data_IF_260559314419
#
_entry.id   IF_260559314419
#
_cell.length_a   1.000
_cell.length_b   1.000
_cell.length_c   1.000
_cell.angle_alpha   90.00
_cell.angle_beta   90.00
_cell.angle_gamma   90.00
#
_symmetry.space_group_name_H-M   'P 1'
#
loop_
_entity.id
_entity.type
_entity.pdbx_description
1 polymer ?
#
# COMPACT_ATOMS: atom_id res chain seq x y z
N UNK A 1 -19.48 10.11 -18.56
CA UNK A 1 -19.00 9.56 -19.72
C UNK A 1 -19.55 9.94 -21.23
N UNK A 2 -20.43 10.72 -21.00
CA UNK A 2 -21.17 11.07 -22.55
C UNK A 2 -20.28 12.05 -22.52
N UNK A 3 -19.78 13.39 -22.18
CA UNK A 3 -18.89 14.32 -22.48
C UNK A 3 -17.73 13.86 -23.05
N UNK A 4 -16.94 13.06 -22.52
CA UNK A 4 -15.34 13.27 -22.89
C UNK A 4 -15.36 12.07 -24.01
N UNK A 5 -16.77 11.39 -24.55
CA UNK A 5 -16.67 11.00 -26.01
C UNK A 5 -17.22 11.81 -26.93
N UNK A 6 -18.69 12.53 -26.61
CA UNK A 6 -19.13 13.16 -27.53
C UNK A 6 -18.10 14.71 -27.95
N UNK A 7 -17.09 15.25 -27.05
CA UNK A 7 -16.35 16.40 -27.43
C UNK A 7 -15.34 16.25 -27.97
N UNK A 8 -14.40 14.89 -27.59
CA UNK A 8 -12.72 14.29 -27.62
C UNK A 8 -13.00 13.08 -28.11
N UNK A 9 -13.84 12.06 -28.22
CA UNK A 9 -13.46 10.54 -28.72
C UNK A 9 -13.05 10.19 -27.87
N UNK A 10 -12.70 10.55 -26.59
CA UNK A 10 -12.42 9.71 -25.16
C UNK A 10 -13.19 9.17 -24.24
N UNK A 11 -12.90 7.34 -24.94
CA UNK A 11 -13.79 6.54 -23.94
C UNK A 11 -13.44 5.86 -22.98
N UNK A 12 -14.15 6.30 -21.34
CA UNK A 12 -13.69 5.66 -19.99
C UNK A 12 -13.93 4.04 -20.32
N UNK A 13 -12.59 4.08 -19.85
CA UNK A 13 -12.45 2.29 -19.70
C UNK A 13 -12.65 1.88 -18.35
N UNK A 14 -12.09 2.44 -17.33
CA UNK A 14 -11.72 1.70 -16.54
C UNK A 14 -11.66 2.81 -15.10
N UNK A 15 -12.54 2.92 -13.68
CA UNK A 15 -11.97 3.46 -13.01
C UNK A 15 -11.46 2.89 -11.43
N UNK A 16 -9.64 3.60 -11.17
CA UNK A 16 -8.88 3.25 -10.38
C UNK A 16 -9.25 3.86 -8.88
N UNK A 17 -9.56 3.12 -7.96
CA UNK A 17 -9.60 3.87 -6.90
C UNK A 17 -8.71 3.66 -6.05
N UNK A 18 -8.33 4.65 -5.05
CA UNK A 18 -7.23 5.03 -4.42
C UNK A 18 -7.55 5.37 -3.02
N UNK A 19 -6.99 5.06 -2.43
CA UNK A 19 -7.05 5.45 -0.85
C UNK A 19 -6.32 6.16 -0.47
N UNK A 20 -6.09 7.25 0.21
CA UNK A 20 -5.09 8.38 0.84
C UNK A 20 -4.01 7.46 2.05
N UNK A 21 -3.27 7.23 1.87
CA UNK A 21 -2.72 6.15 3.10
C UNK A 21 -2.10 7.35 4.61
N UNK A 22 -2.34 7.11 5.38
CA UNK A 22 -2.34 7.79 6.61
C UNK A 22 -0.69 8.33 6.71
N UNK A 23 0.33 8.02 5.96
CA UNK A 23 1.19 8.81 6.42
C UNK A 23 2.08 10.00 5.58
N UNK A 24 3.01 10.73 6.01
CA UNK A 24 3.45 11.80 5.65
C UNK A 24 2.86 13.27 5.61
N UNK A 25 2.49 13.87 3.81
CA UNK A 25 1.32 15.23 4.10
C UNK A 25 0.02 14.90 4.41
N UNK A 26 -0.59 14.35 4.25
CA UNK A 26 -2.05 13.44 4.90
C UNK A 26 -2.23 13.43 5.89
N UNK A 27 -1.22 12.52 6.55
CA UNK A 27 -1.48 12.04 8.17
C UNK A 27 -0.98 13.48 8.85
N UNK A 28 -0.08 14.45 8.28
CA UNK A 28 -0.02 16.05 9.16
C UNK A 28 -1.25 16.71 9.07
N UNK A 29 -1.86 16.65 7.83
CA UNK A 29 -3.17 17.44 7.50
C UNK A 29 -4.23 16.73 9.09
N UNK A 30 -4.53 15.02 8.41
CA UNK A 30 -5.05 14.33 9.64
C UNK A 30 -4.93 14.94 11.09
N UNK A 31 -3.54 15.23 11.48
CA UNK A 31 -3.00 15.52 12.82
C UNK A 31 -3.55 16.87 12.83
N UNK A 32 -3.36 17.88 12.08
CA UNK A 32 -3.41 19.28 12.15
C UNK A 32 -4.82 19.49 12.47
N UNK A 33 -5.97 18.52 11.72
CA UNK A 33 -7.33 18.81 11.74
C UNK A 33 -7.87 18.17 12.84
N UNK A 34 -7.34 17.23 13.59
CA UNK A 34 -7.99 16.16 14.88
C UNK A 34 -8.91 15.02 14.14
N UNK A 35 -8.66 14.89 13.18
CA UNK A 35 -9.23 13.85 12.22
C UNK A 35 -8.75 12.42 12.22
N UNK A 36 -7.18 12.37 12.93
CA UNK A 36 -6.54 11.36 12.49
C UNK A 36 -7.01 9.96 13.05
N UNK A 37 -7.64 9.76 14.63
CA UNK A 37 -8.44 9.15 15.28
C UNK A 37 -9.27 8.51 14.88
N UNK A 38 -10.49 9.43 13.88
CA UNK A 38 -11.38 8.92 13.09
C UNK A 38 -11.56 8.49 12.10
N UNK A 39 -10.17 8.84 11.14
CA UNK A 39 -9.68 8.03 9.94
C UNK A 39 -9.33 6.85 10.45
N UNK A 40 -8.33 6.29 11.49
CA UNK A 40 -7.77 5.00 11.49
C UNK A 40 -8.85 4.21 12.07
N UNK A 41 -10.00 4.41 12.75
CA UNK A 41 -11.28 4.02 12.97
C UNK A 41 -12.22 2.99 11.60
N UNK A 42 -12.06 4.66 10.58
CA UNK A 42 -12.92 4.02 9.79
C UNK A 42 -11.77 2.97 8.52
N UNK A 43 -10.69 3.06 8.16
CA UNK A 43 -10.10 1.62 8.25
C UNK A 43 -10.17 0.75 8.38
N UNK A 44 -9.92 1.11 10.14
CA UNK A 44 -9.86 -0.63 11.13
C UNK A 44 -11.32 -1.21 11.00
N UNK A 45 -12.41 -0.59 10.87
CA UNK A 45 -13.52 -0.90 10.06
C UNK A 45 -14.01 -1.42 9.22
N UNK A 46 -13.38 -1.03 7.75
CA UNK A 46 -13.79 -1.29 6.63
C UNK A 46 -12.77 -2.10 6.39
N UNK A 47 -11.96 -2.80 7.38
CA UNK A 47 -10.77 -3.95 6.80
C UNK A 47 -11.72 -5.25 6.23
N UNK A 48 -10.85 -6.14 4.77
CA UNK A 48 -11.53 -6.84 4.17
C UNK A 48 -10.62 -7.77 3.73
N UNK A 49 -10.98 -8.78 4.52
CA UNK A 49 -9.97 -9.71 4.90
C UNK A 49 -9.42 -10.67 3.31
N UNK A 50 -10.62 -10.15 2.33
CA UNK A 50 -10.28 -11.00 0.87
C UNK A 50 -9.35 -10.13 0.53
N UNK A 51 -9.14 -8.91 0.59
CA UNK A 51 -8.02 -7.94 -0.16
C UNK A 51 -6.69 -8.09 0.19
N UNK A 52 -6.23 -8.92 1.01
CA UNK A 52 -5.18 -9.55 1.95
C UNK A 52 -4.11 -10.38 0.98
N UNK A 53 -4.85 -11.06 -0.05
CA UNK A 53 -4.65 -12.22 -1.07
C UNK A 53 -3.72 -11.66 -1.95
N UNK A 54 -4.28 -10.28 -2.44
CA UNK A 54 -4.40 -9.53 -3.32
C UNK A 54 -2.80 -8.27 -3.09
N UNK A 55 -2.29 -8.22 -2.21
CA UNK A 55 -1.52 -6.93 -1.54
C UNK A 55 -0.12 -7.45 -2.50
N UNK A 56 0.77 -6.09 -2.66
CA UNK A 56 1.08 -6.55 -3.13
C UNK A 56 2.82 -6.88 -2.52
N UNK A 57 2.52 -6.27 -0.96
CA UNK A 57 4.04 -7.26 0.01
C UNK A 57 4.22 -8.39 -0.09
N UNK A 58 3.21 -9.21 -0.39
CA UNK A 58 2.86 -10.80 -0.65
C UNK A 58 3.74 -11.05 -1.99
N UNK A 59 4.11 -10.55 -3.01
CA UNK A 59 4.72 -10.96 -4.16
C UNK A 59 5.64 -10.35 -4.55
N UNK A 60 5.88 -8.76 -4.33
CA UNK A 60 6.72 -8.02 -4.37
C UNK A 60 7.69 -7.71 -3.74
N UNK A 61 8.99 -7.42 -3.76
CA UNK A 61 9.43 -6.37 -2.54
C UNK A 61 10.23 -4.54 -3.20
N UNK A 62 10.09 -4.13 -2.28
CA UNK A 62 10.34 -2.88 -2.65
C UNK A 62 11.84 -2.21 -2.43
N UNK A 63 13.04 -2.51 -3.12
CA UNK A 63 14.29 -1.82 -3.30
C UNK A 63 14.62 -0.57 -2.88
N UNK A 64 15.27 0.14 -2.03
CA UNK A 64 15.98 1.34 -1.92
C UNK A 64 17.48 1.36 -2.57
N UNK A 65 17.52 2.41 -3.06
CA UNK A 65 18.57 3.08 -3.99
C UNK A 65 20.39 2.53 -4.07
N UNK A 66 20.11 2.17 -2.31
CA UNK A 66 20.92 1.77 -1.33
C UNK A 66 21.43 0.44 -0.97
N UNK A 67 20.43 -0.53 -2.28
CA UNK A 67 19.96 -1.82 -1.86
C UNK A 67 19.06 -2.50 -1.05
N UNK A 68 19.07 -1.16 -0.54
CA UNK A 68 17.92 -1.60 1.15
C UNK A 68 16.86 -2.67 0.66
N UNK A 69 16.36 -3.65 1.35
CA UNK A 69 15.00 -4.18 1.37
C UNK A 69 13.45 -3.65 1.73
N UNK A 70 12.50 -3.91 1.69
CA UNK A 70 11.23 -3.23 2.21
C UNK A 70 10.23 -3.98 1.53
N UNK A 71 9.10 -4.57 2.36
CA UNK A 71 8.21 -5.33 2.09
C UNK A 71 7.39 -4.54 1.19
N UNK A 72 7.22 -3.14 0.80
CA UNK A 72 5.97 -2.65 -0.08
C UNK A 72 7.09 -1.11 -0.17
N UNK A 73 6.21 -0.29 -1.06
CA UNK A 73 6.89 0.99 -1.07
C UNK A 73 6.39 2.21 0.23
N UNK A 74 5.39 1.87 0.61
CA UNK A 74 5.07 2.95 1.83
C UNK A 74 5.93 2.00 3.20
N UNK A 75 6.39 0.86 2.99
CA UNK A 75 7.58 0.14 4.23
C UNK A 75 8.60 1.32 3.72
N UNK A 76 8.92 1.35 2.19
CA UNK A 76 10.22 2.01 2.14
C UNK A 76 10.17 3.61 2.36
N UNK A 77 8.86 3.92 1.96
CA UNK A 77 8.47 5.32 2.54
C UNK A 77 8.69 5.51 3.87
N UNK A 78 8.51 4.76 5.23
CA UNK A 78 8.42 5.20 6.44
C UNK A 78 9.87 4.64 6.99
N UNK A 79 10.90 3.75 6.20
CA UNK A 79 12.04 3.11 6.29
C UNK A 79 12.24 2.05 7.17
N UNK A 80 10.70 1.35 7.19
CA UNK A 80 10.43 0.49 7.88
C UNK A 80 10.77 -1.18 6.62
N UNK A 81 12.41 -1.77 7.15
CA UNK A 81 13.29 -2.82 6.92
C UNK A 81 12.59 -3.68 6.71
N UNK A 82 12.37 -4.93 6.12
CA UNK A 82 12.52 -6.62 6.03
C UNK A 82 12.83 -6.93 7.55
N UNK A 83 11.82 -8.12 7.84
CA UNK A 83 11.87 -8.62 8.99
C UNK A 83 13.64 -8.96 9.36
N UNK A 84 13.67 -8.52 10.98
CA UNK A 84 15.08 -8.64 11.40
C UNK A 84 15.49 -10.37 10.97
N UNK A 85 16.75 -10.97 10.60
CA UNK A 85 17.18 -11.70 10.45
C UNK A 85 16.80 -12.47 8.76
N UNK A 86 15.76 -11.64 7.94
CA UNK A 86 15.98 -12.23 6.58
C UNK A 86 17.12 -10.85 5.80
N UNK A 87 17.37 -11.33 4.61
CA UNK A 87 18.08 -10.63 4.12
C UNK A 87 18.03 -8.85 4.26
N UNK A 88 18.43 -8.37 4.17
CA UNK A 88 18.29 -6.26 4.51
C UNK A 88 19.11 -6.05 3.28
N UNK A 89 19.98 -6.21 2.32
CA UNK A 89 20.31 -5.99 0.87
C UNK A 89 20.10 -6.90 -0.22
N UNK A 90 19.74 -6.28 -1.32
CA UNK A 90 19.72 -7.06 -2.12
C UNK A 90 20.96 -7.90 -2.56
N UNK A 91 22.30 -7.52 -2.47
CA UNK A 91 23.71 -7.84 -2.69
C UNK A 91 23.74 -9.59 -2.00
N UNK A 92 23.00 -9.50 -0.99
CA UNK A 92 22.63 -10.40 0.17
C UNK A 92 21.49 -11.52 0.06
N UNK A 93 20.58 -11.12 -0.91
CA UNK A 93 19.36 -11.38 -1.25
C UNK A 93 19.47 -13.20 -1.46
N UNK A 94 18.90 -14.28 -1.63
CA UNK A 94 18.28 -15.27 -1.61
C UNK A 94 16.91 -15.39 -1.36
N UNK A 95 16.50 -15.68 -2.24
CA UNK A 95 14.84 -15.54 -2.67
C UNK A 95 14.01 -16.51 -1.46
N UNK A 96 14.47 -17.99 -1.33
CA UNK A 96 13.66 -18.57 -0.69
C UNK A 96 14.40 -17.95 0.73
N UNK A 97 15.06 -17.67 1.55
CA UNK A 97 15.06 -16.83 2.72
C UNK A 97 13.86 -15.79 2.65
N UNK A 98 13.67 -14.95 1.79
CA UNK A 98 12.95 -13.53 1.43
C UNK A 98 11.40 -14.15 1.17
N UNK A 99 11.08 -15.35 1.07
CA UNK A 99 10.09 -16.33 0.83
C UNK A 99 9.15 -16.90 1.94
N UNK A 100 9.84 -17.28 3.13
CA UNK A 100 9.48 -17.38 4.16
C UNK A 100 9.71 -16.64 5.24
N UNK A 101 10.37 -14.82 5.24
CA UNK A 101 10.17 -13.81 5.94
C UNK A 101 8.14 -13.77 6.52
N UNK A 102 8.38 -12.99 7.59
CA UNK A 102 6.98 -12.33 8.07
C UNK A 102 7.33 -10.96 6.77
N UNK A 103 6.09 -10.54 6.74
CA UNK A 103 6.13 -8.95 6.40
C UNK A 103 6.01 -8.09 7.24
N UNK A 104 6.50 -7.28 7.25
CA UNK A 104 6.67 -6.05 8.74
C UNK A 104 5.30 -5.17 8.54
N UNK A 105 4.46 -5.06 9.07
CA UNK A 105 3.31 -4.52 9.14
C UNK A 105 2.89 -3.37 9.71
N UNK A 106 2.78 -2.02 9.98
CA UNK A 106 2.48 -1.10 10.68
C UNK A 106 1.11 -0.56 10.15
N UNK A 107 0.74 0.88 10.78
CA UNK A 107 -0.88 1.20 10.96
C UNK A 107 -1.28 1.90 9.39
N UNK A 108 -0.43 2.02 8.40
CA UNK A 108 -0.43 2.12 7.24
C UNK A 108 -1.12 0.82 6.04
N UNK A 109 -1.06 -0.37 6.88
CA UNK A 109 -1.83 -1.71 6.21
C UNK A 109 -2.70 -1.53 6.25
N UNK A 110 -3.61 -0.85 7.08
CA UNK A 110 -5.35 -0.55 7.28
C UNK A 110 -5.72 -0.23 5.80
N UNK A 111 -4.83 0.84 5.36
CA UNK A 111 -5.30 1.67 4.27
C UNK A 111 -5.10 0.90 3.24
N UNK A 112 -4.40 -0.20 3.17
CA UNK A 112 -3.92 -0.85 2.21
C UNK A 112 -5.29 -2.07 2.03
N UNK A 113 -5.28 -2.68 2.93
CA UNK A 113 -6.51 -3.52 3.36
C UNK A 113 -7.94 -3.01 3.49
N UNK A 114 -8.41 -2.38 3.56
CA UNK A 114 -9.74 -1.23 3.82
C UNK A 114 -10.53 -1.12 2.75
N UNK A 115 -12.02 -1.72 2.91
CA UNK A 115 -12.75 -1.85 1.39
C UNK A 115 -12.39 -2.71 0.30
N UNK A 116 -12.16 -2.50 -0.88
CA UNK A 116 -11.96 -2.76 -2.05
C UNK A 116 -10.09 -3.39 -2.02
N UNK A 117 -9.56 -3.18 -1.01
CA UNK A 117 -8.32 -3.06 -0.83
C UNK A 117 -7.97 -1.20 -1.90
N UNK A 118 -7.17 -1.31 -1.41
CA UNK A 118 -6.29 -0.24 -2.04
C UNK A 118 -4.37 0.10 -2.17
N UNK A 119 -4.25 -0.03 -3.42
CA UNK A 119 -2.95 0.23 -3.85
C UNK A 119 -3.01 1.04 -4.69
N UNK A 120 -1.40 1.29 -5.33
CA UNK A 120 -1.01 1.55 -6.51
C UNK A 120 -1.46 0.80 -7.67
N UNK A 121 -2.10 0.01 -7.74
CA UNK A 121 -2.90 -0.63 -8.83
C UNK A 121 -4.15 -0.65 -8.45
N UNK A 122 -4.59 0.03 -7.94
CA UNK A 122 -6.20 0.11 -8.00
C UNK A 122 -7.15 -0.72 -6.78
N UNK A 123 -8.17 -0.87 -6.72
CA UNK A 123 -8.96 -1.90 -6.20
C UNK A 123 -8.41 -2.88 -6.44
N UNK A 124 -8.29 -4.00 -5.31
CA UNK A 124 -7.52 -5.67 -5.45
C UNK A 124 -8.61 -6.44 -5.35
N UNK A 125 -9.98 -6.43 -4.78
CA UNK A 125 -10.79 -7.27 -4.84
C UNK A 125 -12.09 -6.54 -5.47
N UNK A 126 -12.94 -6.81 -6.18
CA UNK A 126 -14.31 -6.57 -7.48
C UNK A 126 -15.66 -7.28 -7.67
#
# INVERSE_FOLDING_TARGET
KRVLFNEYGIIFNKLFTITNMPISRFLEDLLSNEKYEEYMRLLINYFNPSSVLNLMCRNTISIGWNGALYDCDFNQMLEIRTESGSPQNIADLKAEELSLRNIMLNQHCYGCTAGAGSSCQGSIVS
#
